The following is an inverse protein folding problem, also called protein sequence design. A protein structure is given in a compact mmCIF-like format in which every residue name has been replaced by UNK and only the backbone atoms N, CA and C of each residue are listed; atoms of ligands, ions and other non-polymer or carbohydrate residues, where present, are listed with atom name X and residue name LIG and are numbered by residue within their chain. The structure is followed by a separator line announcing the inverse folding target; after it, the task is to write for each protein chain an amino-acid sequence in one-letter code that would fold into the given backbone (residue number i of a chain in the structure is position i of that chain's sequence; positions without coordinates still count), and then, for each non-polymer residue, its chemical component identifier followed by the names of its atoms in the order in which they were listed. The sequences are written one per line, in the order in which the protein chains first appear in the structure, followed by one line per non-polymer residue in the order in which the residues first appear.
data_IF_389789069155
#
_entry.id   IF_389789069155
#
_cell.length_a   1.000
_cell.length_b   1.000
_cell.length_c   1.000
_cell.angle_alpha   90.00
_cell.angle_beta   90.00
_cell.angle_gamma   90.00
#
_symmetry.space_group_name_H-M   'P 1'
#
loop_
_entity.id
_entity.type
_entity.pdbx_description
1 polymer ?
#
# COMPACT_ATOMS: atom_id res chain seq x y z
N UNK A 1 -13.81 16.26 9.81
CA UNK A 1 -14.29 16.01 9.02
C UNK A 1 -13.50 15.28 7.87
N UNK A 2 -13.95 14.43 7.24
CA UNK A 2 -12.83 13.03 6.31
C UNK A 2 -13.02 13.94 5.65
N UNK A 3 -11.83 14.07 4.77
CA UNK A 3 -11.81 14.45 3.37
C UNK A 3 -11.90 13.82 2.28
N UNK A 4 -13.29 14.05 1.81
CA UNK A 4 -13.82 13.24 0.20
C UNK A 4 -12.67 13.11 -0.66
N UNK A 5 -12.20 12.14 -0.73
CA UNK A 5 -10.97 12.00 -1.88
C UNK A 5 -11.55 12.55 -3.30
N UNK A 6 -12.38 12.33 -3.64
CA UNK A 6 -12.68 12.69 -5.13
C UNK A 6 -13.31 13.97 -4.85
N UNK A 7 -13.07 14.81 -4.16
CA UNK A 7 -13.43 16.17 -4.18
C UNK A 7 -12.28 17.20 -4.16
N UNK A 8 -11.65 18.31 -4.68
CA UNK A 8 -11.09 19.11 -4.64
C UNK A 8 -11.23 20.00 -3.59
N UNK A 9 -10.00 21.02 -3.13
CA UNK A 9 -10.12 22.20 -2.56
C UNK A 9 -11.74 23.00 -2.75
N UNK A 10 -12.05 22.73 -4.10
CA UNK A 10 -13.16 24.42 -4.16
C UNK A 10 -14.03 23.42 -4.42
N UNK A 11 -14.61 22.18 -4.13
CA UNK A 11 -16.13 20.89 -4.27
C UNK A 11 -15.99 20.59 -5.30
N UNK A 12 -14.60 20.91 -6.52
CA UNK A 12 -14.98 19.92 -8.10
C UNK A 12 -14.60 18.46 -7.77
N UNK A 13 -15.63 17.76 -8.56
CA UNK A 13 -14.72 16.41 -8.67
C UNK A 13 -13.64 16.03 -9.23
N UNK A 14 -12.97 15.25 -8.78
CA UNK A 14 -11.49 14.77 -9.53
C UNK A 14 -11.66 13.32 -9.32
N UNK A 15 -10.56 12.27 -10.14
CA UNK A 15 -9.96 11.18 -9.73
C UNK A 15 -9.16 11.29 -8.62
N UNK A 16 -8.65 10.67 -8.24
CA UNK A 16 -7.16 10.62 -7.00
C UNK A 16 -6.52 10.55 -7.94
N UNK A 17 -5.34 11.25 -7.53
CA UNK A 17 -3.74 10.94 -7.90
C UNK A 17 -3.36 9.84 -6.98
N UNK A 18 -2.89 8.79 -7.61
CA UNK A 18 -2.18 7.35 -7.35
C UNK A 18 -0.62 7.44 -7.64
N UNK A 19 -0.14 8.38 -8.20
CA UNK A 19 1.31 8.21 -9.20
C UNK A 19 2.12 7.99 -7.88
N UNK A 20 2.22 8.57 -6.40
CA UNK A 20 3.44 8.17 -5.24
C UNK A 20 2.93 6.87 -4.33
N UNK A 21 1.64 6.12 -4.78
CA UNK A 21 1.37 4.99 -3.92
C UNK A 21 2.00 3.62 -5.11
N UNK A 22 2.78 3.11 -3.88
CA UNK A 22 3.25 1.48 -4.40
C UNK A 22 1.93 0.79 -4.74
N UNK A 23 2.36 -0.10 -6.31
CA UNK A 23 1.99 -1.22 -6.58
C UNK A 23 1.67 -2.10 -5.34
N UNK A 24 1.07 -2.91 -5.54
CA UNK A 24 0.48 -4.00 -4.29
C UNK A 24 -0.57 -4.78 -4.83
N UNK A 25 -0.47 -6.47 -4.25
CA UNK A 25 -1.48 -7.13 -4.51
C UNK A 25 -2.73 -6.35 -4.43
N UNK A 26 -4.11 -6.91 -4.74
CA UNK A 26 -5.36 -6.19 -4.55
C UNK A 26 -6.09 -7.11 -4.82
N UNK A 27 -6.81 -7.46 -3.85
CA UNK A 27 -8.35 -8.75 -4.13
C UNK A 27 -9.27 -8.01 -3.48
N UNK A 28 -10.45 -8.12 -4.59
CA UNK A 28 -11.90 -8.32 -4.19
C UNK A 28 -12.83 -8.83 -4.32
N UNK A 29 -13.22 -9.19 -2.91
CA UNK A 29 -14.68 -10.00 -3.35
C UNK A 29 -16.39 -9.46 -3.42
N UNK A 30 -17.14 -9.35 -3.95
CA UNK A 30 -18.12 -8.98 -4.25
C UNK A 30 -19.38 -10.33 -4.25
N UNK A 31 -20.60 -10.02 -3.73
CA UNK A 31 -21.59 -11.01 -4.08
C UNK A 31 -23.11 -10.30 -4.39
N UNK A 32 -23.90 -11.03 -5.01
CA UNK A 32 -25.16 -10.24 -5.34
C UNK A 32 -26.07 -11.49 -5.64
N UNK A 33 -27.66 -11.12 -5.23
CA UNK A 33 -28.71 -12.40 -5.76
C UNK A 33 -29.53 -11.81 -6.50
N UNK A 34 -29.77 -12.83 -7.23
CA UNK A 34 -31.38 -12.72 -9.01
C UNK A 34 -32.30 -13.56 -8.07
N UNK A 35 -33.25 -13.13 -7.45
CA UNK A 35 -34.28 -13.95 -6.98
C UNK A 35 -35.33 -14.08 -8.23
N UNK A 36 -35.89 -15.23 -8.35
CA UNK A 36 -36.46 -15.57 -9.94
C UNK A 36 -37.58 -16.53 -9.23
N UNK A 37 -38.75 -17.50 -9.91
CA UNK A 37 -39.57 -18.40 -9.55
C UNK A 37 -39.11 -19.81 -9.68
N UNK A 38 -38.81 -21.11 -8.96
CA UNK A 38 -38.56 -22.01 -8.39
C UNK A 38 -38.67 -22.50 -10.08
N UNK A 39 -39.55 -22.05 -11.19
CA UNK A 39 -39.78 -23.20 -12.32
C UNK A 39 -38.51 -22.45 -13.40
N UNK A 40 -38.22 -21.27 -13.15
CA UNK A 40 -37.10 -20.53 -14.11
C UNK A 40 -35.94 -20.99 -13.43
N UNK A 41 -35.50 -21.50 -12.16
CA UNK A 41 -34.45 -21.63 -11.63
C UNK A 41 -34.15 -23.06 -11.86
N UNK A 42 -35.01 -24.08 -12.04
CA UNK A 42 -35.12 -25.27 -12.89
C UNK A 42 -34.87 -25.52 -14.23
N UNK A 43 -35.30 -24.83 -15.01
CA UNK A 43 -35.29 -24.68 -16.57
C UNK A 43 -33.62 -24.12 -16.67
N UNK A 44 -32.88 -23.03 -15.76
CA UNK A 44 -31.90 -22.86 -15.88
C UNK A 44 -31.09 -23.77 -15.80
N UNK A 45 -31.08 -24.81 -14.36
CA UNK A 45 -30.43 -25.96 -14.17
C UNK A 45 -29.72 -26.79 -15.14
N UNK A 46 -31.38 -27.03 -15.97
CA UNK A 46 -31.51 -28.15 -16.62
C UNK A 46 -31.15 -28.04 -18.43
N UNK A 47 -31.02 -27.12 -18.65
CA UNK A 47 -30.31 -26.05 -19.85
C UNK A 47 -31.52 -25.87 -20.81
N UNK A 48 -32.77 -25.81 -20.27
CA UNK A 48 -33.85 -25.70 -21.18
C UNK A 48 -34.24 -24.48 -21.96
N UNK A 49 -32.94 -23.25 -22.16
CA UNK A 49 -33.86 -22.60 -22.40
C UNK A 49 -33.50 -22.05 -23.83
N UNK A 50 -34.10 -21.07 -24.42
CA UNK A 50 -33.53 -20.99 -26.01
C UNK A 50 -32.87 -20.68 -26.24
N UNK A 51 -32.26 -19.93 -25.41
CA UNK A 51 -30.70 -18.71 -25.25
C UNK A 51 -29.95 -19.06 -25.34
N UNK A 52 -29.71 -20.65 -24.91
CA UNK A 52 -28.20 -21.78 -24.41
C UNK A 52 -28.23 -21.23 -23.42
N UNK A 53 -26.40 -21.69 -22.63
CA UNK A 53 -26.17 -21.47 -21.17
C UNK A 53 -25.90 -20.20 -20.70
N UNK A 54 -27.41 -19.67 -19.71
CA UNK A 54 -27.40 -18.89 -19.09
C UNK A 54 -26.51 -18.23 -18.17
N UNK A 55 -25.84 -19.27 -17.09
CA UNK A 55 -24.77 -19.18 -16.19
C UNK A 55 -23.10 -18.96 -17.18
N UNK A 56 -23.14 -19.83 -18.45
CA UNK A 56 -22.10 -19.51 -18.95
C UNK A 56 -21.93 -17.78 -19.64
N UNK A 57 -22.89 -17.47 -20.33
CA UNK A 57 -23.15 -16.17 -20.77
C UNK A 57 -22.85 -15.15 -19.77
N UNK A 58 -23.64 -15.31 -18.24
CA UNK A 58 -23.84 -14.88 -17.59
C UNK A 58 -22.21 -14.31 -16.93
N UNK A 59 -21.18 -15.41 -16.71
CA UNK A 59 -19.75 -15.54 -16.27
C UNK A 59 -18.90 -14.60 -17.30
N UNK A 60 -19.56 -14.81 -18.94
CA UNK A 60 -18.58 -13.55 -19.84
C UNK A 60 -18.59 -12.23 -19.29
N UNK A 61 -19.99 -12.17 -19.27
CA UNK A 61 -20.76 -11.02 -19.26
C UNK A 61 -20.17 -9.82 -18.32
N UNK A 62 -19.88 -10.72 -16.54
CA UNK A 62 -19.54 -10.38 -15.58
C UNK A 62 -18.08 -9.92 -15.94
N UNK A 63 -16.74 -10.95 -16.48
CA UNK A 63 -15.46 -10.76 -16.59
C UNK A 63 -15.39 -9.82 -17.60
N UNK A 64 -16.43 -9.77 -18.82
CA UNK A 64 -15.78 -8.33 -19.69
C UNK A 64 -16.54 -7.09 -18.43
N UNK A 65 -17.32 -6.88 -17.72
CA UNK A 65 -17.90 -5.97 -16.93
C UNK A 65 -16.70 -5.54 -16.12
N UNK A 66 -16.26 -6.24 -15.13
CA UNK A 66 -14.96 -6.20 -14.78
C UNK A 66 -13.41 -5.21 -15.34
N UNK A 67 -13.35 -5.85 -16.51
CA UNK A 67 -12.54 -5.12 -17.77
C UNK A 67 -12.80 -3.67 -17.74
N UNK A 68 -13.76 -3.36 -18.21
CA UNK A 68 -14.75 -2.40 -18.44
C UNK A 68 -15.28 -1.11 -16.99
N UNK A 69 -15.18 -1.52 -16.30
CA UNK A 69 -15.33 -0.80 -15.07
C UNK A 69 -15.05 0.91 -14.81
N UNK A 70 -13.87 1.28 -15.42
CA UNK A 70 -13.80 2.62 -15.94
C UNK A 70 -14.49 2.59 -16.84
N UNK A 71 -14.54 2.27 -17.92
CA UNK A 71 -15.66 3.01 -19.44
C UNK A 71 -17.10 3.35 -18.15
N UNK A 72 -17.39 2.79 -17.79
CA UNK A 72 -18.93 2.95 -17.05
C UNK A 72 -18.40 4.07 -15.77
N UNK A 73 -18.05 3.23 -14.72
CA UNK A 73 -18.23 4.19 -13.37
C UNK A 73 -16.94 5.42 -13.41
N UNK A 74 -17.35 6.06 -13.29
CA UNK A 74 -16.90 7.81 -13.54
C UNK A 74 -15.96 8.05 -12.19
N UNK A 75 -14.73 8.35 -12.40
CA UNK A 75 -13.19 8.31 -11.49
C UNK A 75 -12.65 7.09 -11.25
N UNK A 76 -13.00 5.98 -11.77
CA UNK A 76 -12.15 4.73 -11.69
C UNK A 76 -11.09 4.82 -12.35
N UNK A 77 -9.97 4.48 -12.07
CA UNK A 77 -8.81 3.98 -12.98
C UNK A 77 -8.79 3.03 -13.89
N UNK A 78 -8.25 3.13 -14.60
CA UNK A 78 -7.65 2.35 -15.49
C UNK A 78 -7.16 1.06 -15.02
N UNK A 79 -7.33 0.08 -14.72
CA UNK A 79 -6.50 -1.17 -14.21
C UNK A 79 -6.06 -2.55 -15.11
N UNK A 80 -4.92 -2.51 -14.91
CA UNK A 80 -4.69 -3.98 -15.53
C UNK A 80 -4.84 -5.02 -14.51
N UNK A 81 -6.20 -5.80 -14.59
CA UNK A 81 -6.73 -6.85 -14.02
C UNK A 81 -5.67 -8.09 -14.32
N UNK A 82 -5.35 -8.75 -13.13
CA UNK A 82 -4.89 -9.89 -13.12
C UNK A 82 -5.50 -11.10 -13.73
N UNK A 83 -6.92 -11.28 -12.64
CA UNK A 83 -7.89 -12.53 -12.49
C UNK A 83 -8.77 -11.92 -12.20
N UNK A 84 -9.91 -12.29 -13.22
CA UNK A 84 -11.43 -12.26 -12.86
C UNK A 84 -12.23 -13.77 -12.69
N UNK A 85 -12.70 -14.04 -11.59
CA UNK A 85 -13.46 -15.11 -11.61
C UNK A 85 -15.25 -14.85 -11.06
N UNK A 86 -16.26 -15.41 -11.63
CA UNK A 86 -17.59 -15.73 -10.98
C UNK A 86 -18.24 -16.81 -10.88
N UNK A 87 -18.75 -17.33 -9.61
CA UNK A 87 -19.45 -18.76 -9.31
C UNK A 87 -20.55 -18.06 -8.72
N UNK A 88 -21.52 -19.28 -8.99
CA UNK A 88 -22.78 -19.47 -9.06
C UNK A 88 -23.30 -20.37 -8.56
N UNK A 89 -23.90 -19.97 -7.34
CA UNK A 89 -24.45 -21.10 -6.42
C UNK A 89 -26.36 -20.71 -6.17
N UNK A 90 -26.67 -21.88 -6.95
CA UNK A 90 -28.06 -22.26 -6.82
C UNK A 90 -29.21 -22.72 -5.80
N UNK A 91 -29.81 -21.44 -5.57
CA UNK A 91 -31.04 -22.03 -4.32
C UNK A 91 -31.93 -22.08 -5.26
N UNK A 92 -32.90 -22.49 -4.15
CA UNK A 92 -34.31 -22.89 -4.16
C UNK A 92 -35.05 -21.66 -5.23
N UNK A 93 -34.75 -20.49 -4.31
CA UNK A 93 -35.27 -18.90 -5.04
C UNK A 93 -34.66 -17.88 -5.31
N UNK A 94 -33.31 -18.38 -5.58
CA UNK A 94 -32.07 -17.04 -5.87
C UNK A 94 -31.42 -18.08 -7.07
N UNK A 95 -30.35 -16.95 -7.58
CA UNK A 95 -29.14 -17.43 -7.72
C UNK A 95 -28.42 -16.03 -6.95
N UNK A 96 -26.86 -16.93 -6.46
CA UNK A 96 -26.13 -16.09 -5.49
C UNK A 96 -25.03 -16.12 -6.70
N UNK A 97 -24.45 -14.85 -6.64
CA UNK A 97 -23.18 -14.95 -7.48
C UNK A 97 -22.57 -14.14 -6.87
N UNK A 98 -20.77 -14.77 -7.29
CA UNK A 98 -19.77 -14.24 -6.18
C UNK A 98 -18.90 -13.50 -7.62
N UNK A 99 -18.27 -13.11 -7.28
CA UNK A 99 -16.95 -12.50 -8.17
C UNK A 99 -15.79 -12.23 -7.27
N UNK A 100 -14.67 -12.67 -8.31
CA UNK A 100 -13.56 -12.20 -6.94
C UNK A 100 -12.44 -11.59 -8.18
N UNK A 101 -12.26 -10.88 -7.62
CA UNK A 101 -10.98 -9.84 -8.78
C UNK A 101 -9.89 -9.75 -8.13
N UNK A 102 -8.83 -9.46 -8.96
CA UNK A 102 -7.63 -9.58 -8.42
C UNK A 102 -6.49 -8.31 -8.95
N UNK A 103 -5.67 -7.72 -8.60
CA UNK A 103 -4.90 -6.97 -9.58
C UNK A 103 -3.11 -6.90 -8.86
N UNK A 104 -2.52 -5.77 -9.80
CA UNK A 104 -1.04 -5.96 -8.66
C UNK A 104 -0.70 -3.86 -9.18
N UNK A 105 -2.06 -3.29 -8.60
CA UNK A 105 -1.60 -1.94 -8.69
C UNK A 105 -1.71 -0.80 -7.55
N UNK A 106 -1.66 0.37 -7.65
CA UNK A 106 -1.67 1.24 -6.84
C UNK A 106 -3.29 1.65 -5.70
N UNK A 107 -4.22 1.12 -6.18
CA UNK A 107 -5.55 1.22 -5.93
C UNK A 107 -6.17 0.14 -6.17
N UNK A 108 -7.30 0.02 -5.49
CA UNK A 108 -7.92 -1.59 -4.93
C UNK A 108 -8.57 -1.88 -6.41
N UNK A 109 -9.87 -3.02 -6.42
CA UNK A 109 -10.65 -3.84 -7.47
C UNK A 109 -12.02 -3.38 -7.00
N UNK A 110 -12.35 -2.71 -5.98
CA UNK A 110 -13.97 -2.98 -5.07
C UNK A 110 -14.62 -2.86 -6.55
N UNK A 111 -14.48 -1.91 -7.43
CA UNK A 111 -15.80 -1.22 -8.19
C UNK A 111 -15.88 -2.53 -9.23
N UNK A 112 -14.67 -3.22 -9.76
CA UNK A 112 -14.31 -4.14 -10.72
C UNK A 112 -15.08 -5.67 -10.36
N UNK A 113 -15.17 -5.65 -9.20
CA UNK A 113 -15.43 -6.67 -8.37
C UNK A 113 -17.11 -6.74 -8.17
N UNK A 114 -17.69 -5.61 -7.92
CA UNK A 114 -18.89 -5.34 -7.93
C UNK A 114 -19.94 -4.94 -9.34
N UNK A 115 -18.96 -4.42 -10.05
CA UNK A 115 -19.44 -4.72 -11.66
C UNK A 115 -19.66 -5.61 -12.38
N UNK A 116 -18.80 -6.72 -12.07
CA UNK A 116 -18.80 -8.24 -11.96
C UNK A 116 -20.15 -9.04 -12.06
N UNK A 117 -20.29 -8.59 -10.57
CA UNK A 117 -21.63 -9.19 -10.03
C UNK A 117 -22.86 -8.69 -10.53
N UNK A 118 -23.16 -7.40 -10.48
CA UNK A 118 -23.94 -6.31 -11.57
C UNK A 118 -24.29 -6.93 -12.96
N UNK A 119 -22.77 -6.73 -13.93
CA UNK A 119 -23.52 -7.46 -14.97
C UNK A 119 -23.56 -8.99 -15.21
N UNK A 120 -23.45 -9.69 -14.28
CA UNK A 120 -23.84 -11.26 -14.47
C UNK A 120 -24.87 -11.03 -13.95
N UNK A 121 -25.59 -10.52 -12.99
CA UNK A 121 -27.38 -10.54 -12.27
C UNK A 121 -27.86 -9.85 -13.90
N UNK A 122 -27.67 -8.79 -14.18
CA UNK A 122 -28.31 -8.48 -15.79
C UNK A 122 -28.22 -9.02 -16.64
N UNK A 123 -27.55 -9.93 -16.76
CA UNK A 123 -27.35 -11.03 -18.09
C UNK A 123 -28.19 -12.37 -18.05
N UNK A 124 -27.83 -12.54 -16.16
CA UNK A 124 -29.08 -13.28 -15.79
C UNK A 124 -30.93 -13.25 -16.34
N UNK A 125 -30.95 -11.82 -15.97
CA UNK A 125 -32.18 -11.56 -16.28
C UNK A 125 -32.21 -11.41 -17.69
N UNK A 126 -31.66 -10.69 -18.22
CA UNK A 126 -32.13 -10.92 -20.23
C UNK A 126 -32.20 -11.89 -20.73
N UNK A 127 -31.16 -12.94 -19.88
CA UNK A 127 -31.62 -14.44 -20.85
C UNK A 127 -32.93 -14.85 -20.32
N UNK A 128 -33.99 -14.51 -19.18
CA UNK A 128 -34.59 -14.88 -18.58
C UNK A 128 -35.92 -14.42 -18.53
N UNK A 129 -36.13 -13.22 -19.07
CA UNK A 129 -37.07 -12.53 -19.08
C UNK A 129 -38.26 -12.66 -19.77
N UNK A 130 -37.79 -13.50 -20.75
CA UNK A 130 -39.15 -14.28 -21.90
C UNK A 130 -40.25 -15.22 -20.65
N UNK A 131 -39.87 -15.90 -19.94
CA UNK A 131 -40.36 -16.82 -19.25
C UNK A 131 -40.46 -16.33 -17.96
N UNK A 132 -39.58 -15.55 -17.32
CA UNK A 132 -39.98 -15.15 -16.17
C UNK A 132 -39.84 -13.39 -15.82
N UNK A 133 -40.32 -12.38 -15.89
CA UNK A 133 -40.42 -10.85 -15.60
C UNK A 133 -40.88 -10.29 -14.32
N UNK A 134 -40.44 -11.28 -12.82
CA UNK A 134 -40.97 -11.33 -11.77
C UNK A 134 -39.60 -10.83 -10.97
N UNK A 135 -38.36 -11.24 -11.82
CA UNK A 135 -37.02 -11.44 -11.42
C UNK A 135 -36.75 -10.30 -10.68
N UNK A 136 -35.79 -10.41 -9.40
CA UNK A 136 -35.08 -8.60 -8.63
C UNK A 136 -33.54 -9.42 -8.24
N UNK A 137 -33.01 -8.40 -8.77
CA UNK A 137 -31.36 -8.36 -8.58
C UNK A 137 -31.81 -7.69 -7.17
N UNK A 138 -30.44 -8.02 -6.60
CA UNK A 138 -31.13 -7.73 -4.43
C UNK A 138 -29.55 -7.57 -4.03
N UNK A 139 -28.74 -7.26 -3.15
CA UNK A 139 -27.78 -7.58 -2.60
C UNK A 139 -26.77 -7.57 -2.71
N UNK A 140 -26.04 -6.15 -4.07
CA UNK A 140 -24.99 -6.19 -4.44
C UNK A 140 -23.93 -5.72 -3.55
N UNK A 141 -23.30 -6.52 -3.06
CA UNK A 141 -22.26 -5.65 -2.10
C UNK A 141 -21.19 -6.24 -2.12
N UNK A 142 -19.78 -5.66 -1.53
CA UNK A 142 -18.39 -5.96 -1.24
C UNK A 142 -18.48 -7.28 0.01
N UNK A 143 -17.74 -8.00 -0.29
CA UNK A 143 -17.75 -9.25 1.09
C UNK A 143 -16.13 -8.31 1.80
N UNK A 144 -14.95 -8.88 0.98
CA UNK A 144 -14.07 -8.25 1.41
C UNK A 144 -12.99 -7.46 0.45
N UNK A 145 -12.04 -6.88 1.02
CA UNK A 145 -11.11 -6.20 0.28
C UNK A 145 -9.88 -6.57 0.77
N UNK A 146 -8.66 -6.81 0.05
CA UNK A 146 -7.12 -7.07 0.96
C UNK A 146 -6.55 -6.31 -0.15
N UNK A 147 -5.54 -6.00 0.68
CA UNK A 147 -4.54 -4.72 -0.01
C UNK A 147 -4.16 -3.69 -0.14
N UNK A 148 -2.85 -2.78 0.39
CA UNK A 148 -3.11 -1.34 0.32
C UNK A 148 -3.08 -1.01 1.91
N UNK A 149 -2.77 0.27 1.73
CA UNK A 149 -2.36 1.33 2.90
C UNK A 149 -3.23 0.82 4.08
N UNK A 150 -4.33 0.12 3.93
CA UNK A 150 -5.36 -0.38 5.24
C UNK A 150 -4.96 -1.51 5.80
N UNK A 151 -4.07 -2.70 4.89
CA UNK A 151 -4.47 -3.75 5.28
C UNK A 151 -3.03 -4.70 6.00
N UNK A 152 -2.17 -4.04 6.30
CA UNK A 152 -1.05 -4.48 6.86
C UNK A 152 -0.73 -3.34 8.17
N UNK A 153 -1.70 -3.04 8.83
CA UNK A 153 -1.38 -2.46 10.53
C UNK A 153 -0.83 -3.82 10.99
N UNK A 154 0.30 -4.56 10.93
CA UNK A 154 1.02 -4.61 11.86
C UNK A 154 1.04 -3.44 13.26
N UNK A 155 0.60 -4.22 14.44
CA UNK A 155 -0.04 -2.97 15.36
C UNK A 155 1.43 -2.31 16.19
N UNK A 156 2.55 -2.89 15.90
CA UNK A 156 3.96 -2.83 16.52
C UNK A 156 4.21 -1.18 15.70
N UNK A 157 5.03 -0.23 17.08
CA UNK A 157 5.01 0.86 16.58
C UNK A 157 6.55 1.14 17.07
N UNK A 158 7.63 1.11 16.60
CA UNK A 158 8.87 1.37 17.22
C UNK A 158 9.39 2.49 17.85
N UNK A 159 9.76 2.65 19.36
CA UNK A 159 10.36 4.22 19.29
C UNK A 159 11.10 4.49 18.52
N UNK A 160 11.45 5.49 17.79
CA UNK A 160 12.15 6.25 16.89
C UNK A 160 13.36 6.89 17.25
N UNK A 161 14.48 7.37 17.05
CA UNK A 161 15.20 8.75 17.08
C UNK A 161 15.92 8.76 15.75
N UNK A 162 16.01 10.61 15.51
CA UNK A 162 16.58 11.08 14.07
C UNK A 162 17.93 11.94 14.81
N UNK A 163 18.61 11.49 13.50
CA UNK A 163 20.13 12.48 13.97
C UNK A 163 20.09 13.36 12.35
N UNK A 164 20.07 14.02 12.54
CA UNK A 164 20.69 15.04 11.41
C UNK A 164 22.06 15.15 11.69
N UNK A 165 22.87 15.49 10.14
CA UNK A 165 24.52 15.27 10.20
C UNK A 165 24.51 16.38 9.28
N UNK A 166 25.25 17.73 9.76
CA UNK A 166 25.74 18.53 8.95
C UNK A 166 26.26 20.05 9.28
N UNK A 167 27.35 20.27 9.15
CA UNK A 167 27.81 21.61 9.55
C UNK A 167 27.19 22.19 9.46
N UNK A 168 26.28 22.80 8.00
CA UNK A 168 25.98 24.29 8.25
C UNK A 168 24.45 24.20 8.84
N UNK A 169 24.17 23.34 9.37
CA UNK A 169 22.86 23.18 10.20
C UNK A 169 23.03 22.98 11.57
N UNK A 170 24.14 22.57 12.07
CA UNK A 170 24.83 22.31 13.75
C UNK A 170 25.65 23.69 13.89
N UNK A 171 26.05 24.66 12.55
CA UNK A 171 26.62 26.36 13.25
C UNK A 171 25.21 27.04 13.05
N UNK A 172 24.02 26.53 12.80
CA UNK A 172 23.14 27.82 12.60
C UNK A 172 22.77 28.51 11.33
N UNK A 173 24.00 28.24 10.61
CA UNK A 173 23.46 28.53 8.84
C UNK A 173 22.49 28.29 8.34
N UNK A 174 21.79 26.95 8.52
CA UNK A 174 21.06 26.25 7.43
C UNK A 174 19.79 26.08 8.60
N UNK A 175 18.53 25.63 8.05
CA UNK A 175 17.83 25.59 8.73
C UNK A 175 17.74 23.65 7.98
N UNK A 176 17.44 22.70 9.52
CA UNK A 176 17.05 21.61 8.90
C UNK A 176 15.43 21.19 8.59
N UNK A 177 15.85 20.67 7.08
CA UNK A 177 14.23 20.42 6.62
C UNK A 177 14.07 19.02 6.94
N UNK A 178 14.91 18.06 6.57
CA UNK A 178 14.62 16.41 6.66
C UNK A 178 14.83 15.91 7.89
N UNK A 179 15.26 16.64 8.73
CA UNK A 179 14.63 15.90 10.49
C UNK A 179 13.71 16.00 10.70
N UNK A 180 12.96 17.33 10.87
CA UNK A 180 11.52 17.41 11.19
C UNK A 180 10.09 16.92 10.20
N UNK A 181 10.78 16.79 8.82
CA UNK A 181 9.71 15.98 7.94
C UNK A 181 9.82 14.26 8.18
N UNK A 182 11.29 13.81 8.58
CA UNK A 182 11.24 12.19 9.11
C UNK A 182 10.15 11.87 10.51
N UNK A 183 10.42 13.13 11.56
CA UNK A 183 9.57 13.25 12.57
C UNK A 183 8.06 13.17 12.42
N UNK A 184 7.77 13.95 11.67
CA UNK A 184 6.08 13.92 11.43
C UNK A 184 5.98 12.75 10.32
N UNK A 185 6.63 12.20 9.72
CA UNK A 185 6.28 11.16 9.05
C UNK A 185 6.08 9.63 9.95
N UNK A 186 7.03 9.67 10.84
CA UNK A 186 6.98 9.07 11.77
C UNK A 186 6.07 8.74 12.83
N UNK A 187 5.58 9.85 13.22
CA UNK A 187 4.64 10.63 14.10
C UNK A 187 3.50 10.54 13.41
N UNK A 188 2.73 10.44 12.53
CA UNK A 188 1.45 10.69 11.58
C UNK A 188 1.64 8.89 11.24
N UNK A 189 2.49 7.90 11.30
CA UNK A 189 2.22 6.79 11.31
C UNK A 189 2.13 5.84 12.60
N UNK A 190 1.80 6.53 13.54
CA UNK A 190 1.62 5.96 14.76
C UNK A 190 2.56 5.96 15.68
N UNK A 191 4.71 6.16 15.44
CA UNK A 191 5.31 6.02 16.38
C UNK A 191 5.97 7.10 17.02
N UNK A 192 6.23 6.69 18.26
CA UNK A 192 6.76 7.82 19.28
C UNK A 192 8.18 7.99 18.58
N UNK A 193 8.36 9.63 18.57
CA UNK A 193 9.93 10.00 18.28
C UNK A 193 10.37 10.99 19.10
N UNK A 194 10.50 10.59 20.55
CA UNK A 194 11.33 11.42 21.62
C UNK A 194 12.54 11.70 21.68
N UNK A 195 13.59 11.67 20.37
CA UNK A 195 14.99 11.33 20.19
C UNK A 195 15.15 11.72 19.16
N UNK A 196 15.68 12.79 19.27
CA UNK A 196 16.21 14.00 18.22
C UNK A 196 17.58 14.78 18.91
N UNK A 197 18.55 14.95 17.76
CA UNK A 197 19.68 15.27 17.30
C UNK A 197 20.03 16.04 16.34
N UNK A 198 21.05 17.62 16.42
CA UNK A 198 21.68 17.63 15.44
C UNK A 198 22.67 17.48 15.51
N UNK A 199 24.27 17.06 14.78
CA UNK A 199 25.57 17.11 15.29
C UNK A 199 26.20 17.15 13.79
N UNK A 200 27.45 17.70 14.07
CA UNK A 200 28.34 18.16 12.88
C UNK A 200 28.49 16.93 12.11
N UNK A 201 29.22 17.41 10.97
CA UNK A 201 29.74 16.07 10.20
C UNK A 201 31.07 15.23 10.82
N UNK A 202 30.74 14.38 10.99
CA UNK A 202 32.01 13.30 11.34
C UNK A 202 32.31 13.33 13.19
N UNK A 203 31.03 14.35 13.57
CA UNK A 203 30.99 14.12 15.02
C UNK A 203 31.44 12.77 15.83
N UNK A 204 32.11 12.93 16.69
CA UNK A 204 33.06 12.07 17.76
C UNK A 204 31.83 11.55 18.65
N UNK A 205 31.10 12.45 18.66
CA UNK A 205 29.63 12.20 19.61
C UNK A 205 28.44 11.28 18.81
N UNK A 206 28.61 10.56 17.96
CA UNK A 206 27.60 10.06 16.99
C UNK A 206 27.51 8.18 17.42
N UNK A 207 28.48 7.45 17.77
CA UNK A 207 28.79 6.71 17.93
C UNK A 207 28.00 6.69 19.77
N UNK A 208 28.41 7.53 20.60
CA UNK A 208 28.11 7.66 22.16
C UNK A 208 26.60 7.69 22.06
N UNK A 209 26.54 8.78 21.30
CA UNK A 209 24.35 8.81 21.00
C UNK A 209 23.79 7.67 20.25
N UNK A 210 24.37 7.43 19.37
CA UNK A 210 23.71 5.60 19.17
C UNK A 210 23.40 4.57 20.14
N UNK A 211 24.53 4.60 20.91
CA UNK A 211 24.61 3.67 21.88
C UNK A 211 23.64 4.01 23.47
N UNK A 212 23.78 5.16 23.31
CA UNK A 212 22.61 6.15 24.37
C UNK A 212 21.64 6.18 23.98
N UNK A 213 21.30 6.05 23.22
CA UNK A 213 19.70 5.72 22.60
C UNK A 213 19.04 4.73 21.96
N UNK A 214 20.13 3.46 22.17
CA UNK A 214 19.67 2.34 22.36
C UNK A 214 19.28 1.64 23.38
N UNK A 215 20.51 2.14 24.87
CA UNK A 215 19.70 1.78 26.15
C UNK A 215 19.21 2.44 26.57
N UNK A 216 18.49 3.92 26.05
CA UNK A 216 17.22 4.36 26.37
C UNK A 216 15.96 3.47 25.60
N UNK A 217 16.39 2.25 24.44
CA UNK A 217 15.00 1.41 23.97
C UNK A 217 14.20 2.27 22.92
N UNK A 218 15.28 3.26 22.43
CA UNK A 218 15.16 3.60 20.67
C UNK A 218 15.26 2.10 19.95
N UNK A 219 14.39 1.49 19.15
CA UNK A 219 14.42 0.28 18.28
C UNK A 219 14.99 1.08 16.96
N UNK A 220 14.69 2.19 16.70
CA UNK A 220 14.89 2.53 15.28
C UNK A 220 15.85 3.78 15.12
N UNK A 221 16.73 3.82 14.37
CA UNK A 221 17.47 5.02 14.08
C UNK A 221 17.71 5.62 12.87
N UNK A 222 17.39 6.75 12.53
CA UNK A 222 17.29 7.51 11.21
C UNK A 222 18.11 8.62 11.67
N UNK A 223 19.22 8.47 10.57
CA UNK A 223 20.51 9.18 10.25
C UNK A 223 19.68 10.67 9.06
N UNK A 224 19.71 11.71 9.01
CA UNK A 224 19.78 12.62 7.90
C UNK A 224 21.01 13.36 7.48
N UNK A 225 21.83 12.84 6.73
CA UNK A 225 23.40 13.80 5.95
C UNK A 225 24.37 12.92 6.28
N UNK A 226 25.55 13.91 5.99
CA UNK A 226 26.95 13.59 6.50
C UNK A 226 27.33 11.80 5.05
N UNK A 227 26.66 11.53 4.71
CA UNK A 227 26.63 10.68 3.41
C UNK A 227 27.53 10.49 2.29
N UNK A 228 27.44 11.92 1.63
CA UNK A 228 28.21 12.81 0.49
C UNK A 228 29.64 12.22 0.42
N UNK A 229 30.21 12.35 -0.38
CA UNK A 229 31.33 12.19 -1.22
C UNK A 229 32.89 12.87 -0.57
N UNK A 230 32.29 13.74 0.52
CA UNK A 230 33.36 15.04 1.47
C UNK A 230 33.96 13.91 2.15
N UNK A 231 35.46 14.78 2.44
CA UNK A 231 36.02 14.08 3.37
C UNK A 231 35.73 14.42 4.90
N UNK A 232 34.26 15.12 5.09
CA UNK A 232 33.85 15.08 6.39
C UNK A 232 32.52 14.26 6.27
N UNK A 233 32.21 13.50 4.81
CA UNK A 233 30.91 12.38 4.94
C UNK A 233 31.38 11.21 5.47
N UNK A 234 31.51 10.74 6.93
CA UNK A 234 32.06 9.86 7.65
C UNK A 234 30.49 9.10 8.26
N UNK A 235 29.64 9.53 7.62
CA UNK A 235 28.37 8.48 9.11
C UNK A 235 28.56 7.20 8.44
N UNK A 236 28.68 7.36 7.55
CA UNK A 236 28.73 5.65 6.78
C UNK A 236 29.33 4.21 7.25
N UNK A 237 31.04 5.40 6.95
CA UNK A 237 32.13 4.87 7.57
C UNK A 237 32.00 4.54 9.51
N UNK A 238 31.85 5.26 9.67
CA UNK A 238 31.00 5.24 11.51
C UNK A 238 30.69 4.30 11.34
N UNK A 239 29.10 4.27 11.42
CA UNK A 239 28.44 3.33 11.57
C UNK A 239 28.09 1.71 10.92
N UNK A 240 28.62 1.54 10.00
CA UNK A 240 29.12 0.46 9.20
C UNK A 240 30.07 -0.36 10.42
N UNK A 241 31.30 0.23 10.71
CA UNK A 241 31.68 -0.10 11.67
C UNK A 241 31.47 -0.55 12.91
N UNK A 242 30.04 -0.13 12.89
CA UNK A 242 28.90 -0.82 14.18
C UNK A 242 28.25 -1.78 14.17
N UNK A 243 27.75 -2.13 12.78
CA UNK A 243 26.60 -3.14 12.50
C UNK A 243 27.20 -4.24 12.59
N UNK A 244 26.19 -5.39 13.99
CA UNK A 244 26.20 -6.46 14.48
C UNK A 244 26.07 -7.36 12.56
N UNK A 245 24.48 -6.60 11.94
CA UNK A 245 24.13 -7.23 10.36
C UNK A 245 24.41 -6.32 9.72
N UNK A 246 24.45 -6.87 8.44
CA UNK A 246 23.74 -5.33 7.27
C UNK A 246 22.54 -5.70 7.04
N UNK A 247 21.75 -4.57 6.38
CA UNK A 247 20.23 -5.15 5.61
C UNK A 247 20.29 -4.30 4.32
N UNK A 248 21.10 -5.03 3.76
CA UNK A 248 21.28 -4.74 1.97
C UNK A 248 19.70 -4.14 1.62
N UNK A 249 19.05 -5.19 1.87
CA UNK A 249 17.53 -5.55 1.23
C UNK A 249 16.90 -3.74 1.15
N UNK A 250 17.30 -3.52 2.49
CA UNK A 250 16.83 -1.88 3.40
C UNK A 250 17.16 -0.72 1.98
N UNK A 251 19.05 -1.03 1.81
CA UNK A 251 19.57 -0.39 0.89
C UNK A 251 19.02 -0.04 -0.71
N UNK A 252 18.91 -1.24 -0.93
CA UNK A 252 18.72 -1.42 -2.06
C UNK A 252 17.01 -1.22 -2.97
N UNK A 253 15.77 -1.26 -1.66
CA UNK A 253 14.51 -0.98 -1.69
C UNK A 253 14.54 0.56 -1.72
N UNK A 254 15.44 0.96 -0.91
CA UNK A 254 15.55 2.95 -0.61
C UNK A 254 15.90 3.55 -2.45
N UNK A 255 17.35 2.84 -2.81
CA UNK A 255 18.22 3.10 -4.01
C UNK A 255 17.23 2.73 -4.96
N UNK A 256 16.05 1.94 -4.72
CA UNK A 256 15.05 1.52 -6.61
C UNK A 256 14.32 2.40 -6.23
N UNK A 257 13.44 2.68 -5.10
CA UNK A 257 12.87 3.97 -5.34
C UNK A 257 13.16 5.63 -5.73
N UNK A 258 14.61 5.97 -4.92
CA UNK A 258 14.86 7.13 -5.69
C UNK A 258 15.34 7.11 -7.17
N UNK A 259 15.89 6.42 -7.62
CA UNK A 259 16.06 5.76 -9.22
C UNK A 259 15.68 6.51 -10.06
N UNK A 260 14.08 6.17 -10.12
CA UNK A 260 12.77 6.32 -10.60
C UNK A 260 12.86 8.29 -10.75
N UNK A 261 13.12 8.56 -9.58
CA UNK A 261 12.73 10.18 -9.50
C UNK A 261 13.70 11.10 -9.34
N UNK A 262 15.40 10.73 -9.69
CA UNK A 262 16.32 11.59 -9.46
C UNK A 262 17.47 10.79 -10.09
N UNK A 263 18.44 11.03 -11.79
CA UNK A 263 19.19 10.64 -12.03
C UNK A 263 20.65 10.44 -10.95
N UNK A 264 20.70 11.44 -10.36
CA UNK A 264 22.06 11.87 -9.62
C UNK A 264 21.81 10.39 -7.96
N UNK A 265 20.24 9.89 -7.87
CA UNK A 265 20.36 9.12 -7.07
C UNK A 265 21.25 7.72 -6.57
N UNK A 266 21.81 7.49 -8.18
CA UNK A 266 22.95 6.61 -7.70
C UNK A 266 24.46 6.82 -6.76
N UNK A 267 24.50 7.96 -7.05
CA UNK A 267 25.87 8.83 -5.98
C UNK A 267 25.40 8.80 -5.11
N UNK A 268 23.85 8.87 -4.06
CA UNK A 268 23.43 8.54 -3.34
C UNK A 268 23.95 7.54 -2.41
N UNK A 269 25.12 7.76 -1.12
CA UNK A 269 25.01 6.47 -0.04
C UNK A 269 24.53 6.61 1.23
N UNK A 270 24.14 5.30 1.07
CA UNK A 270 23.00 4.72 2.22
C UNK A 270 23.92 3.78 2.73
N UNK A 271 23.09 3.41 4.14
CA UNK A 271 23.14 1.92 4.78
C UNK A 271 22.32 1.45 5.94
N UNK A 272 22.17 0.36 5.51
CA UNK A 272 21.26 0.25 6.66
C UNK A 272 21.51 -1.15 7.65
N UNK A 273 21.63 -1.00 8.70
CA UNK A 273 22.10 -2.37 9.92
C UNK A 273 21.84 -2.41 11.05
N UNK A 274 21.50 -3.78 11.71
CA UNK A 274 21.04 -3.39 12.71
C UNK A 274 22.67 -3.71 14.26
N UNK A 275 22.78 -2.61 15.00
CA UNK A 275 23.12 -2.59 16.25
C UNK A 275 22.78 -2.64 17.24
N UNK A 276 23.03 -3.87 17.94
CA UNK A 276 22.55 -4.88 19.00
C UNK A 276 21.00 -5.28 19.07
N UNK A 277 20.01 -4.56 19.27
CA UNK A 277 18.35 -4.23 19.26
C UNK A 277 17.70 -3.54 18.66
N UNK A 278 18.57 -2.91 18.03
CA UNK A 278 17.83 -1.45 16.98
C UNK A 278 18.27 -1.65 15.41
N UNK A 279 17.54 -1.41 14.60
CA UNK A 279 17.79 -0.65 13.21
C UNK A 279 18.18 0.60 13.10
N UNK A 280 18.91 1.00 12.40
CA UNK A 280 20.19 2.10 12.06
C UNK A 280 20.03 2.38 10.57
N UNK A 281 19.45 3.49 9.86
CA UNK A 281 19.16 3.37 8.64
C UNK A 281 19.96 4.92 8.12
N UNK A 282 21.01 5.20 7.48
CA UNK A 282 21.77 6.32 7.38
C UNK A 282 21.17 7.23 5.70
N UNK A 283 20.46 7.94 5.96
CA UNK A 283 20.16 8.61 4.94
C UNK A 283 20.76 9.33 4.59
N UNK A 284 20.93 10.08 3.03
CA UNK A 284 21.05 11.19 2.56
C UNK A 284 20.40 12.34 3.08
N UNK A 285 21.06 13.76 3.49
CA UNK A 285 20.50 15.18 4.24
C UNK A 285 19.47 15.95 3.45
N UNK A 286 18.94 15.29 2.16
CA UNK A 286 17.94 15.83 1.22
C UNK A 286 16.49 15.84 1.22
N UNK A 287 15.88 16.69 1.52
CA UNK A 287 14.35 16.58 1.16
C UNK A 287 13.49 15.16 0.59
N UNK A 288 13.98 15.69 -0.65
CA UNK A 288 13.68 14.27 -1.38
C UNK A 288 13.98 12.75 -0.85
N UNK A 289 15.12 12.32 -0.65
CA UNK A 289 15.41 11.14 0.58
C UNK A 289 14.74 10.73 1.86
N UNK A 290 14.62 12.08 2.28
CA UNK A 290 13.73 11.89 3.54
C UNK A 290 12.14 11.43 3.20
N UNK A 291 11.70 12.25 1.85
CA UNK A 291 10.15 11.74 1.68
C UNK A 291 10.50 10.33 1.26
N UNK A 292 11.25 9.79 0.37
CA UNK A 292 11.15 8.60 0.21
C UNK A 292 11.69 7.67 0.73
N UNK A 293 12.53 7.82 1.64
CA UNK A 293 12.82 7.08 2.96
C UNK A 293 11.53 6.92 3.66
N UNK A 294 10.33 7.88 4.03
CA UNK A 294 9.17 7.48 4.43
C UNK A 294 8.04 6.40 3.44
N UNK A 295 8.15 7.04 2.43
CA UNK A 295 7.12 5.71 1.67
C UNK A 295 7.88 4.29 1.37
N UNK A 296 8.82 4.14 1.10
CA UNK A 296 9.65 2.90 1.42
C UNK A 296 9.67 1.94 2.66
N UNK A 297 10.13 3.11 3.69
CA UNK A 297 10.13 2.11 4.80
C UNK A 297 8.78 1.76 5.60
N UNK A 298 7.54 3.20 5.68
CA UNK A 298 6.15 2.85 6.06
C UNK A 298 5.65 2.18 5.12
N UNK A 299 4.78 1.19 6.13
CA UNK A 299 4.76 0.32 7.46
C UNK A 299 5.55 -0.33 7.22
N UNK A 300 6.31 -1.24 6.12
CA UNK A 300 7.00 -2.51 6.10
C UNK A 300 7.92 -2.47 7.20
N UNK A 301 8.53 -1.34 7.61
CA UNK A 301 9.97 -1.81 8.79
C UNK A 301 9.03 -1.95 9.77
N UNK A 302 7.96 -1.62 10.29
CA UNK A 302 7.25 -2.28 11.20
C UNK A 302 7.64 -3.70 11.41
N UNK A 303 7.52 -4.55 10.87
CA UNK A 303 7.51 -5.98 10.61
C UNK A 303 8.54 -6.50 10.93
N UNK A 304 9.66 -6.44 10.83
CA UNK A 304 11.32 -6.38 10.89
C UNK A 304 11.57 -6.40 12.71
N UNK A 305 10.68 -5.64 13.81
CA UNK A 305 10.89 -5.44 15.14
C UNK A 305 10.15 -6.66 15.54
N UNK A 306 8.83 -7.27 14.88
CA UNK A 306 8.16 -8.66 15.80
C UNK A 306 9.33 -9.58 15.40
N UNK A 307 10.18 -9.74 14.39
CA UNK A 307 11.31 -10.88 13.73
C UNK A 307 12.29 -10.37 15.04
N UNK A 308 12.59 -9.53 15.51
CA UNK A 308 13.80 -9.38 15.84
C UNK A 308 13.80 -9.53 17.68
N UNK A 309 12.37 -9.74 17.59
CA UNK A 309 12.02 -10.01 19.42
C UNK A 309 11.84 -11.79 19.21
N UNK A 310 11.90 -12.32 17.91
CA UNK A 310 11.87 -13.80 18.05
C UNK A 310 10.31 -14.44 17.63
N UNK A 311 9.63 -13.87 17.09
CA UNK A 311 7.84 -13.98 16.57
C UNK A 311 8.49 -14.73 15.23
N UNK A 312 7.83 -15.58 15.02
CA UNK A 312 7.73 -16.72 13.76
C UNK A 312 6.37 -15.93 12.50
N UNK A 313 7.43 -15.38 11.31
CA UNK A 313 6.70 -14.66 10.29
C UNK A 313 5.59 -15.25 10.28
#
# INVERSE_FOLDING_TARGET
MSNFSHLDDKGNVRMVDVTEKVNSLRVAKAEGRIYMRPETIAAIQNDELPKGSVLTTAKVAGIQAAKKTAEIIPMCHQLNLSYVDIEFLIMSDHILIRSIVKTKEATGVEMEALSAVSNSALTIYDMCKSIDKTMVIKDIQLLTKEGGRSDHADTYRPKVGIVTLSDSVSAGKNIDVSGPLLIEGFIRSGCSVDHQKILPDGSKELVPLVNDWIDDGVELIVTSGGTGLGQRDLTIKVLDGMFDSKLPGIEQALHAYGRDKVKTAMLSRLTAGVIRDAIVICLPGSKGAAKDALNVLIPTIFHSFHMMKGEKH
#
